data_IF_203664135065
#
_entry.id   IF_203664135065
#
_cell.length_a   1.000
_cell.length_b   1.000
_cell.length_c   1.000
_cell.angle_alpha   90.00
_cell.angle_beta   90.00
_cell.angle_gamma   90.00
#
_symmetry.space_group_name_H-M   'P 1'
#
loop_
_entity.id
_entity.type
_entity.pdbx_description
1 polymer ?
#
# COMPACT_ATOMS: atom_id res chain seq x y z
N UNK A 1 13.53 -11.16 -5.36
CA UNK A 1 12.01 -10.84 -4.72
C UNK A 1 12.04 -8.99 -4.63
N UNK A 2 10.81 -8.28 -4.89
CA UNK A 2 10.48 -7.02 -4.90
C UNK A 2 9.38 -7.02 -4.34
N UNK A 3 10.01 -5.55 -3.39
CA UNK A 3 8.64 -4.84 -2.60
C UNK A 3 8.65 -3.25 -2.84
N UNK A 4 7.50 -3.11 -3.19
CA UNK A 4 7.28 -1.76 -3.78
C UNK A 4 6.27 -0.67 -3.40
N UNK A 5 6.53 0.26 -2.09
CA UNK A 5 6.05 1.25 -1.49
C UNK A 5 5.38 2.27 -1.94
N UNK A 6 4.51 3.08 -2.32
CA UNK A 6 3.50 3.99 -2.82
C UNK A 6 3.61 4.94 -1.12
N UNK A 7 4.53 5.87 -1.52
CA UNK A 7 4.71 6.89 -0.47
C UNK A 7 3.56 8.08 -0.92
N UNK A 8 2.90 8.42 0.54
CA UNK A 8 1.98 9.15 0.21
C UNK A 8 0.74 8.57 -0.92
N UNK A 9 0.78 7.93 -1.30
CA UNK A 9 -0.86 7.30 -1.76
C UNK A 9 -2.04 7.07 -1.15
N UNK A 10 -3.27 6.89 -0.96
CA UNK A 10 -4.58 6.55 -0.75
C UNK A 10 -4.54 5.40 -1.68
N UNK A 11 -5.14 4.70 -1.39
CA UNK A 11 -6.44 3.53 -1.66
C UNK A 11 -7.13 3.62 -2.90
N UNK A 12 -8.21 4.88 -2.28
CA UNK A 12 -8.83 5.43 -3.79
C UNK A 12 -8.42 6.06 -4.64
N UNK A 13 -7.40 6.59 -4.09
CA UNK A 13 -6.84 7.83 -5.20
C UNK A 13 -5.94 6.23 -6.31
N UNK A 14 -5.32 5.34 -6.03
CA UNK A 14 -4.44 4.82 -6.41
C UNK A 14 -4.83 3.21 -6.93
N UNK A 15 -6.15 2.62 -6.20
CA UNK A 15 -6.88 1.63 -6.86
C UNK A 15 -8.34 1.43 -6.85
N UNK A 16 -9.13 2.93 -6.88
CA UNK A 16 -10.59 2.86 -7.16
C UNK A 16 -10.99 3.22 -8.15
N UNK A 17 -12.09 4.15 -8.43
CA UNK A 17 -12.54 4.35 -9.64
C UNK A 17 -13.27 5.65 -9.39
N UNK A 18 -12.91 7.19 -10.15
CA UNK A 18 -11.56 7.13 -10.68
C UNK A 18 -10.21 6.75 -9.95
N UNK A 19 -9.28 6.13 -10.81
CA UNK A 19 -8.24 5.66 -10.55
C UNK A 19 -6.98 6.91 -10.95
N UNK A 20 -5.87 7.41 -10.66
CA UNK A 20 -4.77 8.03 -10.83
C UNK A 20 -3.85 7.39 -12.04
N UNK A 21 -3.92 5.93 -11.72
CA UNK A 21 -2.95 5.01 -13.09
C UNK A 21 -4.32 3.99 -13.34
N UNK A 22 -4.35 3.57 -14.62
CA UNK A 22 -5.11 2.30 -14.99
C UNK A 22 -3.87 1.10 -14.48
N UNK A 23 -3.13 1.07 -14.55
CA UNK A 23 -2.62 -0.13 -14.34
C UNK A 23 -2.41 -0.88 -13.23
N UNK A 24 -1.84 0.45 -12.21
CA UNK A 24 -2.24 0.36 -10.82
C UNK A 24 -3.59 -0.16 -9.98
N UNK A 25 -4.50 0.22 -10.90
CA UNK A 25 -6.11 -0.31 -10.61
C UNK A 25 -6.61 -1.26 -11.16
N UNK A 26 -6.27 -1.80 -12.07
CA UNK A 26 -6.83 -2.82 -13.15
C UNK A 26 -5.99 -4.09 -13.36
N UNK A 27 -4.66 -3.56 -13.93
CA UNK A 27 -3.61 -4.67 -14.93
C UNK A 27 -3.08 -5.22 -13.29
N UNK A 28 -2.53 -4.79 -12.52
CA UNK A 28 -1.60 -5.26 -11.41
C UNK A 28 -2.24 -6.29 -10.29
N UNK A 29 -3.89 -5.43 -9.79
CA UNK A 29 -4.91 -6.32 -9.01
C UNK A 29 -5.22 -7.98 -9.63
N UNK A 30 -5.26 -7.82 -11.18
CA UNK A 30 -5.57 -9.16 -11.87
C UNK A 30 -4.53 -9.95 -11.99
N UNK A 31 -2.97 -9.66 -11.66
CA UNK A 31 -2.04 -10.63 -11.33
C UNK A 31 -1.95 -11.56 -10.25
N UNK A 32 -2.56 -10.78 -9.12
CA UNK A 32 -2.70 -11.27 -8.00
C UNK A 32 -3.87 -10.99 -6.83
N UNK A 33 -3.65 -11.03 -5.85
CA UNK A 33 -4.18 -10.16 -4.55
C UNK A 33 -4.05 -8.57 -4.21
N UNK A 34 -5.63 -8.20 -4.16
CA UNK A 34 -5.82 -6.59 -3.54
C UNK A 34 -6.16 -7.00 -1.67
N UNK A 35 -5.89 -6.44 -1.24
CA UNK A 35 -6.09 -6.14 0.06
C UNK A 35 -6.80 -4.86 0.11
N UNK A 36 -7.75 -4.68 0.29
CA UNK A 36 -8.76 -3.56 0.64
C UNK A 36 -8.92 -3.27 1.84
N UNK A 37 -8.36 -4.02 2.84
CA UNK A 37 -8.79 -3.24 4.34
C UNK A 37 -7.30 -3.69 4.76
N UNK A 38 -5.94 -2.87 4.52
CA UNK A 38 -5.23 -2.69 4.67
C UNK A 38 -4.75 -1.43 5.70
N UNK A 39 -4.03 -1.57 6.27
CA UNK A 39 -4.02 -0.25 7.62
C UNK A 39 -2.70 -0.26 7.85
N UNK A 40 -2.35 1.13 7.67
CA UNK A 40 -1.15 1.68 8.23
C UNK A 40 -0.95 1.90 10.02
N UNK A 41 -0.13 1.20 10.48
CA UNK A 41 0.30 1.28 11.91
C UNK A 41 0.64 2.50 12.79
N UNK A 42 0.50 3.52 11.60
CA UNK A 42 0.81 5.01 12.30
C UNK A 42 0.97 6.22 10.93
N UNK A 43 0.66 7.71 11.29
CA UNK A 43 0.10 8.40 10.08
C UNK A 43 1.76 8.41 9.81
N UNK A 44 2.79 9.13 10.49
CA UNK A 44 3.95 9.05 9.65
C UNK A 44 4.79 8.20 9.08
N UNK A 45 5.25 7.73 8.13
CA UNK A 45 5.75 6.66 7.45
C UNK A 45 6.97 5.89 8.28
N UNK A 46 7.61 6.21 8.92
CA UNK A 46 9.03 5.72 9.70
C UNK A 46 8.34 4.74 10.10
N UNK A 47 7.28 4.45 10.81
CA UNK A 47 6.83 3.55 11.89
C UNK A 47 6.36 2.51 11.45
N UNK A 48 5.87 2.69 9.92
CA UNK A 48 4.95 1.97 9.23
C UNK A 48 6.30 0.67 8.42
N UNK A 49 7.43 1.77 7.49
CA UNK A 49 8.49 0.85 7.11
C UNK A 49 9.36 0.21 8.74
N UNK A 50 9.49 0.39 9.49
CA UNK A 50 10.35 -0.62 10.51
C UNK A 50 9.61 -1.36 11.12
N UNK A 51 7.94 -1.72 10.87
CA UNK A 51 7.14 -2.48 10.98
C UNK A 51 6.86 -3.82 10.34
N UNK A 52 7.23 -2.77 9.18
CA UNK A 52 7.10 -3.64 7.58
C UNK A 52 8.48 -5.01 7.23
N UNK A 53 9.58 -4.03 7.74
CA UNK A 53 10.70 -5.14 7.68
C UNK A 53 10.79 -6.08 9.31
N UNK A 54 10.43 -5.14 10.44
CA UNK A 54 10.81 -6.21 11.12
C UNK A 54 10.21 -6.91 12.19
N UNK A 55 9.07 -6.96 11.87
CA UNK A 55 7.31 -7.19 12.52
C UNK A 55 7.39 -6.34 13.91
N UNK A 56 8.19 -5.44 14.09
CA UNK A 56 8.00 -4.91 15.80
C UNK A 56 6.87 -3.38 15.67
N UNK A 57 5.90 -3.30 16.38
CA UNK A 57 4.92 -2.49 16.54
C UNK A 57 5.72 -1.30 16.89
N UNK A 58 5.17 -0.08 16.26
CA UNK A 58 5.82 1.42 16.84
C UNK A 58 5.51 1.15 18.86
N UNK A 59 7.20 1.69 19.26
CA UNK A 59 7.10 2.00 20.19
C UNK A 59 6.55 4.17 20.60
#
# INVERSE_FOLDING_TARGET
MWVIDLENQGYAQTFGNPSADTYLARTLPRMGALLENYYAIGHSSAANYVAQVSGQPRT
#
